data_IF_891000242511
#
_entry.id   IF_891000242511
#
_cell.length_a   1.000
_cell.length_b   1.000
_cell.length_c   1.000
_cell.angle_alpha   90.00
_cell.angle_beta   90.00
_cell.angle_gamma   90.00
#
_symmetry.space_group_name_H-M   'P 1'
#
loop_
_entity.id
_entity.type
_entity.pdbx_description
1 polymer ?
#
# COMPACT_ATOMS: atom_id res chain seq x y z
N UNK A 1 4.53 -43.75 -32.78
CA UNK A 1 4.06 -42.42 -32.00
C UNK A 1 4.57 -42.45 -30.57
N UNK A 2 6.18 -42.16 -30.53
CA UNK A 2 7.09 -41.92 -29.56
C UNK A 2 8.07 -40.55 -29.28
N UNK A 3 7.00 -39.84 -28.84
CA UNK A 3 7.33 -38.47 -28.88
C UNK A 3 7.24 -38.31 -27.08
N UNK A 4 7.02 -39.16 -26.42
CA UNK A 4 7.26 -39.34 -25.04
C UNK A 4 7.77 -39.81 -24.17
N UNK A 5 8.35 -39.45 -23.18
CA UNK A 5 9.75 -39.84 -22.17
C UNK A 5 11.13 -39.92 -22.42
N UNK A 6 11.72 -38.99 -23.53
CA UNK A 6 13.10 -39.12 -23.12
C UNK A 6 13.44 -38.40 -21.97
N UNK A 7 14.57 -38.41 -21.38
CA UNK A 7 14.87 -37.81 -19.66
C UNK A 7 15.08 -36.18 -19.88
N UNK A 8 15.35 -36.27 -21.05
CA UNK A 8 16.08 -35.10 -21.14
C UNK A 8 15.02 -33.87 -21.55
N UNK A 9 13.83 -34.16 -22.38
CA UNK A 9 12.60 -33.64 -22.47
C UNK A 9 12.18 -33.54 -20.59
N UNK A 10 11.80 -33.81 -19.73
CA UNK A 10 11.65 -33.82 -18.92
C UNK A 10 12.30 -32.95 -17.71
N UNK A 11 14.15 -32.86 -18.00
CA UNK A 11 14.76 -32.30 -17.29
C UNK A 11 14.40 -30.83 -18.17
N UNK A 12 14.15 -30.52 -19.19
CA UNK A 12 13.97 -29.01 -19.82
C UNK A 12 12.81 -28.16 -19.44
N UNK A 13 11.48 -29.40 -19.53
CA UNK A 13 10.35 -28.75 -18.80
C UNK A 13 10.73 -28.68 -16.91
N UNK A 14 11.47 -29.26 -16.42
CA UNK A 14 11.45 -28.98 -14.71
C UNK A 14 12.68 -27.76 -14.78
N UNK A 15 13.60 -27.65 -15.51
CA UNK A 15 13.74 -26.17 -15.75
C UNK A 15 13.73 -24.93 -15.88
N UNK A 16 12.52 -25.22 -17.25
CA UNK A 16 11.52 -24.33 -17.12
C UNK A 16 10.56 -23.72 -15.99
N UNK A 17 9.92 -24.66 -15.44
CA UNK A 17 9.17 -24.31 -14.62
C UNK A 17 10.01 -24.10 -13.17
N UNK A 18 10.85 -24.20 -12.96
CA UNK A 18 12.03 -23.63 -11.55
C UNK A 18 12.43 -22.53 -12.11
N UNK A 19 12.38 -21.75 -13.64
CA UNK A 19 12.89 -20.54 -13.73
C UNK A 19 11.66 -20.01 -13.32
N UNK A 20 10.66 -20.43 -14.07
CA UNK A 20 9.20 -19.51 -14.10
C UNK A 20 8.59 -19.49 -12.33
N UNK A 21 9.06 -20.91 -11.33
CA UNK A 21 8.87 -20.49 -9.79
C UNK A 21 9.97 -19.27 -9.47
N UNK A 22 11.06 -19.49 -9.81
CA UNK A 22 11.93 -18.36 -9.08
C UNK A 22 11.57 -16.70 -9.60
N UNK A 23 11.22 -16.81 -10.70
CA UNK A 23 10.74 -15.13 -11.40
C UNK A 23 9.23 -15.17 -11.20
N UNK A 24 8.35 -15.85 -11.03
CA UNK A 24 7.39 -15.83 -10.63
C UNK A 24 7.28 -15.41 -8.89
N UNK A 25 7.45 -14.86 -8.22
CA UNK A 25 6.95 -14.35 -7.14
C UNK A 25 5.88 -13.52 -7.01
N UNK A 26 4.52 -14.74 -6.85
CA UNK A 26 3.18 -14.36 -6.30
C UNK A 26 2.95 -13.01 -6.46
N UNK A 27 2.77 -12.12 -6.52
CA UNK A 27 2.40 -10.85 -6.33
C UNK A 27 1.15 -11.06 -5.11
N UNK A 28 1.91 -10.58 -3.97
CA UNK A 28 1.49 -11.20 -1.98
C UNK A 28 -0.06 -10.50 -2.31
N UNK A 29 0.34 -9.13 -2.61
CA UNK A 29 -1.34 -7.93 -2.44
C UNK A 29 -1.41 -7.86 -4.06
N UNK A 30 -2.50 -7.65 -4.94
CA UNK A 30 -3.09 -6.93 -6.22
C UNK A 30 -3.38 -5.25 -5.89
N UNK A 31 -3.37 -5.28 -7.11
CA UNK A 31 -4.07 -3.25 -7.30
C UNK A 31 -2.97 -2.41 -6.33
N UNK A 32 -3.44 -1.70 -6.05
CA UNK A 32 -3.16 -0.21 -5.43
C UNK A 32 -2.25 -0.52 -4.36
N UNK A 33 -3.00 -1.88 -3.48
CA UNK A 33 -2.12 -2.46 -2.28
C UNK A 33 -1.09 -2.63 -2.38
N UNK A 34 -0.26 -3.32 -3.30
CA UNK A 34 0.43 -3.72 -4.25
C UNK A 34 1.27 -2.73 -4.57
N UNK A 35 1.35 -1.70 -5.03
CA UNK A 35 1.64 -0.50 -4.96
C UNK A 35 2.35 0.05 -3.97
N UNK A 36 1.41 0.47 -3.02
CA UNK A 36 1.82 1.14 -2.11
C UNK A 36 2.91 -0.40 -1.30
N UNK A 37 2.62 -1.33 -0.77
CA UNK A 37 3.28 -2.46 -0.15
C UNK A 37 4.57 -2.12 -0.70
N UNK A 38 5.12 -2.22 -1.94
CA UNK A 38 6.46 -2.67 -2.39
C UNK A 38 7.75 -0.96 -2.09
N UNK A 39 7.10 0.28 -1.88
CA UNK A 39 7.52 1.54 -1.35
C UNK A 39 7.11 1.53 0.30
N UNK A 40 6.52 1.43 0.95
CA UNK A 40 5.95 1.65 2.20
C UNK A 40 5.58 0.52 3.12
N UNK A 41 5.29 -0.73 3.08
CA UNK A 41 5.69 -1.91 3.68
C UNK A 41 6.70 -2.08 4.77
N UNK A 42 6.50 -2.02 5.77
CA UNK A 42 7.05 -2.17 6.94
C UNK A 42 7.04 -3.18 8.11
N UNK A 43 8.16 -3.95 8.42
CA UNK A 43 7.57 -4.77 9.82
C UNK A 43 7.80 -3.80 10.80
N UNK A 44 7.59 -2.68 10.79
CA UNK A 44 8.06 -1.67 12.21
C UNK A 44 6.86 -1.39 12.57
N UNK A 45 6.16 -1.00 13.53
CA UNK A 45 4.38 -0.73 13.99
C UNK A 45 4.64 0.30 14.71
N UNK A 46 3.16 1.42 14.82
CA UNK A 46 3.21 2.13 15.65
C UNK A 46 3.48 2.38 16.59
N UNK A 47 3.80 3.08 17.82
CA UNK A 47 3.47 3.11 19.46
C UNK A 47 1.93 2.70 20.13
N UNK A 48 1.31 3.43 19.17
CA UNK A 48 0.16 3.51 19.24
C UNK A 48 -0.80 4.25 18.09
N UNK A 49 -1.85 3.31 18.41
CA UNK A 49 -2.97 3.71 17.43
C UNK A 49 -3.97 4.50 17.75
N UNK A 50 -4.18 5.63 16.96
CA UNK A 50 -5.44 7.33 17.46
C UNK A 50 -6.18 6.98 16.95
N UNK A 51 -6.57 5.99 15.35
CA UNK A 51 -7.82 5.77 14.91
C UNK A 51 -7.85 4.16 14.24
N UNK A 52 -8.66 3.42 15.55
CA UNK A 52 -9.13 2.12 15.31
C UNK A 52 -10.12 2.00 13.99
N UNK A 53 -9.97 1.11 13.89
CA UNK A 53 -11.24 0.71 12.57
C UNK A 53 -11.38 1.39 11.89
N UNK A 54 -10.53 2.59 11.26
CA UNK A 54 -10.80 3.64 10.03
C UNK A 54 -10.93 2.86 9.07
N UNK A 55 -12.24 3.31 7.84
CA UNK A 55 -12.54 2.47 6.53
C UNK A 55 -11.70 4.17 5.70
N UNK A 56 -10.92 3.42 4.79
CA UNK A 56 -9.95 4.07 4.11
C UNK A 56 -10.07 3.51 3.11
N UNK A 57 -10.42 4.56 2.23
CA UNK A 57 -11.04 4.26 0.58
C UNK A 57 -9.31 4.15 -0.56
N UNK A 58 -8.89 3.37 -0.89
CA UNK A 58 -7.83 3.48 -1.89
C UNK A 58 -8.10 3.09 -3.20
N UNK A 59 -7.75 4.36 -4.24
CA UNK A 59 -8.37 4.26 -5.77
C UNK A 59 -9.98 4.65 -6.05
N UNK A 60 -10.32 3.43 -6.65
CA UNK A 60 -11.59 4.04 -7.32
C UNK A 60 -12.44 3.35 -6.38
N UNK A 61 -12.74 2.24 -5.65
CA UNK A 61 -13.69 1.63 -4.90
C UNK A 61 -13.39 0.72 -3.26
N UNK A 62 -12.28 0.12 -3.66
CA UNK A 62 -12.20 -0.58 -2.38
C UNK A 62 -11.64 0.08 -1.13
N UNK A 63 -12.63 -0.45 -0.47
CA UNK A 63 -12.78 0.18 1.51
C UNK A 63 -11.82 -0.57 1.47
N UNK A 64 -10.64 -0.67 2.73
CA UNK A 64 -10.06 -1.22 3.55
C UNK A 64 -9.92 -0.98 5.04
N UNK A 65 -10.51 -1.58 5.99
CA UNK A 65 -10.14 -1.44 7.57
C UNK A 65 -8.71 -1.47 8.57
N UNK A 66 -8.49 -0.24 8.59
CA UNK A 66 -7.04 -0.41 8.61
C UNK A 66 -7.07 0.52 10.46
N UNK A 67 -6.54 0.41 11.16
CA UNK A 67 -5.86 0.87 12.19
C UNK A 67 -4.99 2.12 12.06
N UNK A 68 -5.37 3.39 11.94
CA UNK A 68 -4.33 4.37 11.53
C UNK A 68 -3.29 4.88 12.88
N UNK A 69 -2.42 5.62 12.57
CA UNK A 69 -1.87 6.14 13.64
C UNK A 69 -0.84 7.61 12.92
N UNK A 70 -0.91 8.42 13.54
CA UNK A 70 0.29 9.50 12.68
C UNK A 70 0.81 9.93 13.72
N UNK A 71 1.83 10.13 13.33
CA UNK A 71 2.91 10.60 13.92
C UNK A 71 4.39 11.67 13.56
N UNK A 72 5.50 11.71 13.80
CA UNK A 72 6.02 12.50 13.62
C UNK A 72 6.95 11.81 11.98
N UNK A 73 6.96 10.61 11.93
CA UNK A 73 7.49 9.65 10.52
C UNK A 73 6.26 9.65 9.72
N UNK A 74 5.16 9.85 10.52
CA UNK A 74 4.35 9.68 8.77
C UNK A 74 2.22 9.67 9.47
N UNK A 75 1.95 8.73 8.48
CA UNK A 75 0.54 8.72 8.44
C UNK A 75 0.97 6.45 8.26
N UNK A 76 0.87 6.01 9.57
CA UNK A 76 0.38 4.31 9.94
C UNK A 76 -0.59 4.19 9.29
N UNK A 77 -0.50 2.95 8.63
CA UNK A 77 -1.90 1.98 8.24
C UNK A 77 -1.39 0.72 8.77
N UNK A 78 -2.07 0.07 9.82
CA UNK A 78 -2.10 -1.23 9.94
C UNK A 78 -3.16 -2.15 9.45
N UNK A 79 -3.32 -2.78 8.51
CA UNK A 79 -4.73 -3.58 8.28
C UNK A 79 -5.07 -4.16 8.85
N UNK A 80 -6.60 -4.19 9.79
CA UNK A 80 -7.07 -4.48 10.39
C UNK A 80 -8.79 -5.45 9.86
N UNK A 81 -8.73 -5.42 8.79
CA UNK A 81 -9.70 -6.42 7.90
C UNK A 81 -9.67 -7.75 7.90
N UNK A 82 -10.80 -8.79 7.69
CA UNK A 82 -10.85 -10.28 7.89
C UNK A 82 -9.47 -11.18 6.97
N UNK A 83 -8.79 -10.48 5.85
CA UNK A 83 -8.09 -11.03 4.95
C UNK A 83 -6.76 -10.11 5.11
N UNK A 84 -6.01 -10.94 5.60
CA UNK A 84 -4.54 -10.39 5.75
C UNK A 84 -3.60 -10.71 4.46
N UNK A 85 -4.53 -11.45 3.53
CA UNK A 85 -3.75 -11.52 1.87
C UNK A 85 -3.87 -10.47 1.06
N UNK A 86 -5.31 -9.77 1.30
CA UNK A 86 -5.71 -8.65 0.52
C UNK A 86 -4.81 -7.41 0.59
N UNK A 87 -3.87 -7.02 1.79
CA UNK A 87 -3.25 -6.02 2.37
C UNK A 87 -2.09 -6.19 2.94
N UNK A 88 -1.04 -5.34 2.97
CA UNK A 88 0.10 -5.45 3.40
C UNK A 88 -0.57 -5.24 4.88
N UNK A 89 0.45 -5.95 5.83
CA UNK A 89 0.22 -5.91 7.47
C UNK A 89 0.26 -4.69 8.07
N UNK A 90 1.29 -3.60 7.76
CA UNK A 90 1.80 -2.64 8.01
C UNK A 90 2.23 -1.54 6.90
N UNK A 91 2.17 -0.27 6.58
CA UNK A 91 2.15 0.79 5.87
C UNK A 91 2.43 2.09 6.53
N UNK A 92 3.68 2.48 6.25
CA UNK A 92 4.06 3.39 6.67
C UNK A 92 4.73 4.90 5.31
N UNK A 93 3.34 5.54 5.44
CA UNK A 93 3.82 6.45 4.39
C UNK A 93 4.26 8.09 4.94
N UNK A 94 5.69 8.54 4.54
CA UNK A 94 6.25 9.46 5.25
C UNK A 94 5.74 10.72 4.99
N UNK A 95 6.00 11.85 5.49
CA UNK A 95 4.67 12.93 5.58
C UNK A 95 5.08 13.76 3.83
N UNK A 96 6.49 13.97 3.39
CA UNK A 96 6.61 14.51 2.13
C UNK A 96 6.14 13.37 0.88
N UNK A 97 5.44 12.39 1.08
CA UNK A 97 4.87 12.25 0.10
C UNK A 97 3.26 12.06 0.07
N UNK A 98 3.14 12.48 1.06
CA UNK A 98 0.87 12.34 1.15
C UNK A 98 0.85 14.20 1.20
N UNK A 99 -0.44 14.42 0.47
CA UNK A 99 -0.72 16.05 -0.12
C UNK A 99 -1.92 16.02 -0.18
N UNK A 100 -2.67 16.91 0.59
CA UNK A 100 -4.29 17.06 0.99
C UNK A 100 -4.68 17.86 -0.57
N UNK A 101 -5.86 17.09 -1.33
CA UNK A 101 -6.27 17.08 -2.01
C UNK A 101 -7.40 18.62 -1.80
N UNK A 102 -8.59 17.85 -1.10
CA UNK A 102 -9.72 18.47 -0.78
C UNK A 102 -10.40 17.51 0.07
N UNK A 103 -11.31 18.14 0.48
CA UNK A 103 -12.77 17.84 1.16
C UNK A 103 -13.94 17.62 0.19
N UNK A 104 -14.58 16.18 0.44
CA UNK A 104 -15.39 16.07 -0.68
C UNK A 104 -16.75 14.93 0.42
N UNK A 105 -18.15 15.91 -0.07
CA UNK A 105 -19.05 14.71 1.12
C UNK A 105 -18.43 14.83 2.64
N UNK A 106 -17.86 15.09 2.95
CA UNK A 106 -17.91 14.83 4.40
C UNK A 106 -16.68 14.10 4.57
N UNK A 107 -15.30 13.59 3.75
CA UNK A 107 -14.19 13.00 3.69
C UNK A 107 -13.00 13.81 3.24
N UNK A 108 -12.03 13.30 3.61
CA UNK A 108 -11.12 14.17 3.36
C UNK A 108 -10.14 13.30 1.78
N UNK A 109 -9.91 13.64 1.29
CA UNK A 109 -9.12 13.58 0.24
C UNK A 109 -7.54 13.66 0.04
N UNK A 110 -6.89 11.95 0.34
CA UNK A 110 -5.62 12.96 -0.15
C UNK A 110 -4.32 12.38 -1.02
N UNK A 111 -3.52 12.17 -1.87
CA UNK A 111 -3.06 11.90 -2.65
C UNK A 111 -1.74 11.60 -2.05
N UNK A 112 -1.35 10.33 -2.44
CA UNK A 112 0.28 9.24 -1.95
C UNK A 112 1.30 9.44 -3.56
N UNK A 113 2.47 10.04 -3.35
CA UNK A 113 3.38 10.27 -4.27
C UNK A 113 4.11 8.47 -4.47
N UNK A 114 3.74 8.02 -5.67
CA UNK A 114 3.67 7.04 -5.92
C UNK A 114 4.20 7.02 -7.54
N UNK A 115 4.41 5.70 -8.50
CA UNK A 115 5.04 5.95 -9.81
C UNK A 115 3.59 6.42 -10.25
N UNK A 116 2.50 5.72 -9.94
CA UNK A 116 0.92 6.23 -10.44
C UNK A 116 0.25 7.00 -9.09
N UNK A 117 -0.20 8.34 -8.21
CA UNK A 117 -0.51 8.64 -7.78
C UNK A 117 -1.10 8.22 -7.57
N UNK A 118 -2.00 7.80 -5.79
CA UNK A 118 -2.95 7.49 -5.62
C UNK A 118 -3.66 8.19 -4.51
N UNK A 119 -5.16 8.05 -4.65
CA UNK A 119 -5.89 8.82 -4.00
C UNK A 119 -6.35 8.18 -2.94
N UNK A 120 -7.03 8.80 -1.94
CA UNK A 120 -7.26 8.25 -0.77
C UNK A 120 -7.90 8.51 0.29
N UNK A 121 -9.22 8.12 0.33
CA UNK A 121 -10.62 8.90 1.46
C UNK A 121 -10.38 8.68 2.71
N UNK A 122 -10.30 9.46 3.51
CA UNK A 122 -10.31 9.11 5.01
C UNK A 122 -11.12 9.55 5.71
N UNK A 123 -12.08 9.53 6.82
CA UNK A 123 -12.96 9.74 7.80
C UNK A 123 -12.65 11.55 8.01
N UNK A 124 -13.33 12.36 8.42
CA UNK A 124 -13.31 13.26 8.81
C UNK A 124 -12.31 13.74 10.00
N UNK A 125 -12.04 12.76 11.20
CA UNK A 125 -11.32 12.96 12.35
C UNK A 125 -9.79 12.74 11.86
N UNK A 126 -9.18 11.74 10.87
CA UNK A 126 -8.29 11.18 10.72
C UNK A 126 -7.74 12.23 9.60
N UNK A 127 -8.90 12.73 8.91
CA UNK A 127 -8.36 13.88 7.49
C UNK A 127 -8.05 15.16 8.00
N UNK A 128 -8.67 15.49 9.70
CA UNK A 128 -8.37 17.01 9.80
C UNK A 128 -7.15 17.10 10.85
N UNK A 129 -6.47 15.39 10.84
CA UNK A 129 -4.84 15.10 11.78
C UNK A 129 -4.00 15.03 10.90
N UNK A 130 -4.56 14.66 9.46
CA UNK A 130 -3.67 14.27 8.56
C UNK A 130 -3.08 15.43 8.16
N UNK A 131 -4.48 16.44 7.88
CA UNK A 131 -4.26 18.10 6.85
C UNK A 131 -3.28 18.81 7.75
N UNK A 132 -3.71 18.98 9.15
CA UNK A 132 -2.78 19.34 10.19
C UNK A 132 -1.16 19.14 10.04
N UNK A 133 -1.23 17.97 9.68
CA UNK A 133 0.34 17.47 9.84
C UNK A 133 0.87 17.78 8.74
N UNK A 134 0.55 17.38 7.21
CA UNK A 134 1.12 17.65 5.65
C UNK A 134 1.42 19.21 5.55
N UNK A 135 0.46 20.06 5.78
CA UNK A 135 0.36 21.45 5.92
C UNK A 135 1.84 22.19 6.90
N UNK A 136 2.42 21.23 7.41
CA UNK A 136 3.58 21.79 8.30
C UNK A 136 4.74 21.18 7.67
N UNK A 137 4.82 20.56 6.32
CA UNK A 137 5.26 20.28 5.67
C UNK A 137 5.72 21.40 4.65
N UNK A 138 6.55 22.24 4.31
CA UNK A 138 6.49 22.89 3.44
C UNK A 138 6.92 21.96 2.09
N UNK A 139 6.64 22.67 0.75
CA UNK A 139 7.16 21.86 -0.35
C UNK A 139 8.49 22.31 -0.76
N UNK A 140 9.68 21.57 0.09
CA UNK A 140 10.94 21.60 -0.09
C UNK A 140 11.48 20.16 -1.26
N UNK A 141 10.88 19.97 -2.14
CA UNK A 141 11.56 19.45 -3.05
C UNK A 141 11.10 19.24 -4.06
N UNK A 142 11.77 20.95 -4.94
CA UNK A 142 11.82 20.84 -6.45
C UNK A 142 12.78 22.07 -6.78
N UNK A 143 14.17 21.31 -6.91
CA UNK A 143 15.17 21.84 -8.12
C UNK A 143 14.42 21.97 -9.18
N UNK A 144 14.56 23.14 -9.64
CA UNK A 144 13.75 23.04 -11.42
C UNK A 144 15.01 22.61 -12.06
#
# INVERSE_FOLDING_TARGET
>A
MDFLASPLGVLAILAIVAVAAVTFQPARYVGEWREMAQRYETDRRPSSTAFPGEDITLGSLEFARVDAAVDDEGFWMVYSGPDPSKAPPCVLVPWDCIRFKQESAGRHNFQIRLKNPLEFLVSPGLGAALQRRSQRMPDEANPG
#
